data_IF_738335840066
#
_entry.id   IF_738335840066
#
_cell.length_a   1.000
_cell.length_b   1.000
_cell.length_c   1.000
_cell.angle_alpha   90.00
_cell.angle_beta   90.00
_cell.angle_gamma   90.00
#
_symmetry.space_group_name_H-M   'P 1'
#
loop_
_entity.id
_entity.type
_entity.pdbx_description
1 polymer ?
#
# COMPACT_ATOMS: atom_id res chain seq x y z
N UNK A 1 6.57 21.49 19.24
CA UNK A 1 6.21 19.75 19.96
C UNK A 1 4.55 18.92 20.43
N UNK A 2 3.71 19.36 19.66
CA UNK A 2 2.27 19.34 20.34
C UNK A 2 2.05 17.42 20.15
N UNK A 3 2.01 17.24 21.56
CA UNK A 3 1.59 16.25 21.77
C UNK A 3 -0.13 15.91 21.15
N UNK A 4 0.38 14.62 20.39
CA UNK A 4 -0.81 14.21 19.62
C UNK A 4 -2.00 13.78 20.43
N UNK A 5 -3.08 13.99 20.67
CA UNK A 5 -4.32 13.30 21.50
C UNK A 5 -4.29 11.77 21.02
N UNK A 6 -4.13 10.97 21.65
CA UNK A 6 -4.05 9.47 21.14
C UNK A 6 -5.71 9.06 21.31
N UNK A 7 -6.37 9.93 20.38
CA UNK A 7 -8.06 8.62 20.02
C UNK A 7 -7.78 7.50 19.95
N UNK A 8 -8.62 6.61 20.98
CA UNK A 8 -8.63 4.74 20.92
C UNK A 8 -9.33 5.04 19.51
N UNK A 9 -9.13 4.17 18.33
CA UNK A 9 -10.17 3.94 17.31
C UNK A 9 -10.93 2.52 17.92
N UNK A 10 -12.56 2.75 18.10
CA UNK A 10 -12.88 1.40 18.47
C UNK A 10 -12.47 -0.20 17.49
N UNK A 11 -12.58 -1.21 17.84
CA UNK A 11 -12.32 -2.14 16.55
C UNK A 11 -13.84 -2.71 16.02
N UNK A 12 -13.34 -2.61 14.63
CA UNK A 12 -14.44 -2.63 13.63
C UNK A 12 -14.84 -4.52 14.22
N UNK A 13 -16.82 -4.39 14.51
CA UNK A 13 -17.11 -5.25 14.97
C UNK A 13 -17.01 -6.93 13.38
N UNK A 14 -16.90 -6.18 12.31
CA UNK A 14 -16.69 -6.83 11.16
C UNK A 14 -15.31 -7.67 11.18
N UNK A 15 -14.54 -7.88 12.25
CA UNK A 15 -13.56 -8.63 12.38
C UNK A 15 -13.77 -10.55 11.69
N UNK A 16 -15.08 -10.41 11.95
CA UNK A 16 -15.68 -12.06 10.92
C UNK A 16 -16.45 -11.72 10.07
N UNK A 17 -15.88 -10.71 9.06
CA UNK A 17 -16.54 -10.87 7.15
C UNK A 17 -16.47 -11.45 6.89
N UNK A 18 -17.02 -11.83 5.81
CA UNK A 18 -16.46 -12.90 4.47
C UNK A 18 -15.43 -12.03 3.90
N UNK A 19 -14.37 -11.27 4.11
CA UNK A 19 -13.34 -10.45 3.72
C UNK A 19 -12.45 -11.30 4.56
N UNK A 20 -12.06 -11.12 6.02
CA UNK A 20 -11.56 -11.51 6.53
C UNK A 20 -11.44 -13.52 6.96
N UNK A 21 -12.81 -13.92 6.60
CA UNK A 21 -12.77 -15.17 6.10
C UNK A 21 -11.44 -15.20 4.58
N UNK A 22 -12.14 -14.90 3.24
CA UNK A 22 -11.43 -14.61 2.59
C UNK A 22 -9.96 -14.74 2.60
N UNK A 23 -9.47 -14.06 3.21
CA UNK A 23 -7.95 -13.27 3.93
C UNK A 23 -7.65 -14.98 4.41
N UNK A 24 -7.96 -15.41 5.44
CA UNK A 24 -8.07 -16.54 6.03
C UNK A 24 -7.66 -17.86 5.48
N UNK A 25 -9.06 -17.69 4.28
CA UNK A 25 -8.76 -19.54 3.96
C UNK A 25 -8.02 -19.33 2.05
N UNK A 26 -8.15 -18.12 1.58
CA UNK A 26 -7.21 -18.17 0.11
C UNK A 26 -6.16 -17.29 0.46
N UNK A 27 -5.92 -16.96 1.21
CA UNK A 27 -4.45 -15.59 1.55
C UNK A 27 -4.77 -14.05 0.63
N UNK A 28 -6.01 -14.00 0.18
CA UNK A 28 -5.93 -12.49 -0.07
C UNK A 28 -7.80 -12.59 -0.26
N UNK A 29 -8.16 -11.30 -0.13
CA UNK A 29 -9.16 -10.55 -0.50
C UNK A 29 -9.79 -9.52 -1.00
N UNK A 30 -10.60 -9.43 -1.52
CA UNK A 30 -11.01 -7.72 -2.29
C UNK A 30 -12.35 -7.27 -1.76
N UNK A 31 -12.18 -6.41 -1.67
CA UNK A 31 -13.34 -5.02 -0.93
C UNK A 31 -13.40 -4.10 -1.26
N UNK A 32 -14.16 -2.83 -1.55
CA UNK A 32 -14.45 -1.71 -2.21
C UNK A 32 -14.98 -0.57 -0.80
N UNK A 33 -15.50 0.36 -1.32
CA UNK A 33 -15.83 1.44 -0.87
C UNK A 33 -17.10 1.31 0.17
N UNK A 34 -18.19 1.05 -0.30
CA UNK A 34 -19.38 0.40 -0.25
C UNK A 34 -18.93 -0.61 1.68
N UNK A 35 -17.59 -1.03 1.58
CA UNK A 35 -17.54 -2.04 2.58
C UNK A 35 -16.86 -1.08 3.76
N UNK A 36 -16.44 -0.31 3.37
CA UNK A 36 -15.48 0.66 4.44
C UNK A 36 -16.13 2.36 5.05
N UNK A 37 -17.75 2.20 4.47
CA UNK A 37 -18.56 2.80 4.79
C UNK A 37 -18.46 4.36 5.42
N UNK A 38 -17.41 5.09 4.55
CA UNK A 38 -16.82 6.08 4.79
C UNK A 38 -17.62 7.13 4.72
N UNK A 39 -17.19 8.06 5.90
CA UNK A 39 -18.31 9.64 6.52
C UNK A 39 -18.08 10.29 5.10
N UNK A 40 -18.57 11.77 5.30
CA UNK A 40 -17.98 12.53 4.52
C UNK A 40 -16.98 13.36 4.70
N UNK A 41 -16.21 13.41 5.92
CA UNK A 41 -15.02 14.03 5.82
C UNK A 41 -13.94 12.95 5.49
N UNK A 42 -14.08 11.71 5.40
CA UNK A 42 -12.95 10.92 5.25
C UNK A 42 -13.22 10.70 3.47
N UNK A 43 -14.20 10.67 2.72
CA UNK A 43 -14.99 11.02 1.52
C UNK A 43 -14.21 12.42 0.78
N UNK A 44 -13.86 13.45 1.57
CA UNK A 44 -13.57 14.42 1.13
C UNK A 44 -11.75 14.34 1.35
N UNK A 45 -11.04 13.96 2.33
CA UNK A 45 -10.24 13.50 2.53
C UNK A 45 -9.36 13.08 1.46
N UNK A 46 -10.22 11.68 0.92
CA UNK A 46 -9.52 11.04 -0.30
C UNK A 46 -9.45 11.97 -1.60
N UNK A 47 -9.96 12.62 -1.62
CA UNK A 47 -9.81 13.69 -2.69
C UNK A 47 -8.48 14.51 -2.13
N UNK A 48 -8.47 15.18 -0.65
CA UNK A 48 -7.50 15.86 -0.80
C UNK A 48 -5.75 14.85 -1.01
N UNK A 49 -6.27 13.76 -0.85
CA UNK A 49 -5.05 12.46 -0.64
C UNK A 49 -4.49 12.50 -2.38
N UNK A 50 -5.58 12.42 -3.12
CA UNK A 50 -5.66 12.45 -4.55
C UNK A 50 -4.91 13.40 -5.00
N UNK A 51 -5.08 14.76 -4.63
CA UNK A 51 -4.00 16.13 -4.79
C UNK A 51 -3.06 15.85 -4.67
N UNK A 52 -2.74 15.82 -2.90
CA UNK A 52 -1.53 15.85 -2.29
C UNK A 52 -0.49 14.69 -3.11
N UNK A 53 -0.96 13.80 -3.78
CA UNK A 53 -0.16 12.55 -4.53
C UNK A 53 0.11 13.10 -6.01
N UNK A 54 -0.54 13.93 -6.60
CA UNK A 54 0.34 14.82 -8.05
C UNK A 54 1.51 15.46 -7.50
N UNK A 55 2.05 16.02 -5.70
CA UNK A 55 3.36 16.52 -5.41
C UNK A 55 4.25 15.82 -5.06
N UNK A 56 3.70 14.43 -5.47
CA UNK A 56 5.00 13.33 -5.08
C UNK A 56 6.29 13.35 -6.16
N UNK A 57 7.59 13.19 -5.42
CA UNK A 57 8.49 13.31 -6.62
C UNK A 57 8.88 11.82 -6.87
N UNK A 58 9.46 11.99 -7.96
CA UNK A 58 9.53 10.88 -9.14
C UNK A 58 10.39 10.24 -7.87
N UNK A 59 10.31 8.64 -7.56
CA UNK A 59 10.86 7.76 -7.16
C UNK A 59 12.11 7.19 -7.15
N UNK A 60 13.56 7.95 -6.98
CA UNK A 60 14.72 7.31 -7.01
C UNK A 60 14.92 5.90 -7.57
N UNK A 61 14.34 5.33 -6.88
CA UNK A 61 14.96 3.86 -6.60
C UNK A 61 13.44 3.04 -7.44
N UNK A 62 12.81 3.84 -8.48
CA UNK A 62 11.42 3.12 -9.25
C UNK A 62 11.70 3.97 -10.37
N UNK A 63 11.83 3.20 -11.49
CA UNK A 63 11.99 3.90 -13.30
C UNK A 63 10.76 4.54 -13.39
N UNK A 64 10.36 4.57 -14.74
CA UNK A 64 8.87 4.74 -15.30
C UNK A 64 8.51 5.48 -14.71
N UNK A 65 8.15 6.91 -14.72
CA UNK A 65 7.27 7.41 -14.00
C UNK A 65 6.75 7.28 -12.75
N UNK A 66 7.72 6.19 -11.86
CA UNK A 66 6.46 6.28 -10.63
C UNK A 66 7.32 7.44 -9.62
N UNK A 67 6.43 8.09 -8.89
CA UNK A 67 6.37 8.74 -8.26
C UNK A 67 5.73 7.95 -6.38
N UNK A 68 6.58 8.67 -5.55
CA UNK A 68 6.35 8.06 -4.09
C UNK A 68 6.80 8.63 -3.16
N UNK A 69 5.39 8.83 -1.66
CA UNK A 69 5.87 8.97 -0.53
C UNK A 69 5.60 7.71 0.42
N UNK A 70 6.70 7.53 1.68
CA UNK A 70 6.46 6.47 2.76
C UNK A 70 5.90 7.31 4.24
N UNK A 71 5.35 6.85 4.86
CA UNK A 71 5.59 6.69 6.50
C UNK A 71 5.79 5.60 7.01
N UNK A 72 5.76 5.57 8.48
CA UNK A 72 6.30 4.12 9.06
C UNK A 72 5.70 4.80 10.68
N UNK A 73 5.03 4.42 11.21
CA UNK A 73 4.02 4.31 12.45
C UNK A 73 4.37 2.75 13.02
N UNK A 74 4.65 3.19 14.66
CA UNK A 74 4.36 2.20 16.07
C UNK A 74 2.98 1.93 15.56
N UNK A 75 2.36 1.11 15.66
CA UNK A 75 1.19 0.14 16.08
C UNK A 75 0.67 -0.46 16.90
N UNK A 76 0.53 -0.12 18.15
CA UNK A 76 -0.13 -1.24 19.36
C UNK A 76 -1.65 -1.23 19.51
N UNK A 77 -1.84 -2.59 19.12
CA UNK A 77 -3.27 -3.33 18.92
C UNK A 77 -3.82 -3.79 20.36
N UNK A 78 -3.35 -3.19 21.26
CA UNK A 78 -4.09 -3.58 22.81
C UNK A 78 -4.52 -2.26 23.06
N UNK A 79 -4.27 -1.53 22.65
CA UNK A 79 -4.71 0.32 23.13
C UNK A 79 -5.42 1.26 21.65
N UNK A 80 -5.22 0.27 20.60
CA UNK A 80 -5.51 0.56 19.43
C UNK A 80 -4.83 2.41 18.88
N UNK A 81 -3.76 2.12 18.78
CA UNK A 81 -2.60 3.52 19.13
C UNK A 81 -2.04 2.94 18.15
N UNK A 82 -1.62 4.61 17.26
CA UNK A 82 -0.87 4.24 16.05
C UNK A 82 0.35 6.05 16.65
N UNK A 83 1.68 5.50 16.24
CA UNK A 83 2.49 6.81 16.44
C UNK A 83 3.53 6.65 15.06
N UNK A 84 3.42 7.97 14.57
CA UNK A 84 4.25 7.66 12.96
C UNK A 84 5.26 8.64 13.50
N UNK A 85 6.15 7.70 13.01
CA UNK A 85 8.01 8.13 13.12
C UNK A 85 8.17 10.03 12.53
N UNK A 86 9.23 10.10 13.25
CA UNK A 86 9.00 11.88 13.08
C UNK A 86 9.40 12.11 11.18
N UNK A 87 10.69 11.07 10.95
CA UNK A 87 11.43 10.72 9.92
C UNK A 87 13.07 11.74 10.12
N UNK A 88 13.74 12.06 9.22
CA UNK A 88 14.66 12.89 9.29
C UNK A 88 15.22 14.12 8.15
N UNK A 89 15.31 15.24 8.95
CA UNK A 89 15.18 16.11 8.37
C UNK A 89 16.58 16.66 7.66
N UNK A 90 15.76 16.91 6.07
CA UNK A 90 17.28 16.74 5.37
C UNK A 90 17.41 18.41 4.83
N UNK A 91 18.37 18.73 4.14
CA UNK A 91 18.25 20.13 3.73
C UNK A 91 17.74 20.64 2.87
N UNK A 92 16.68 22.05 2.71
CA UNK A 92 15.86 22.61 2.57
C UNK A 92 14.57 22.48 3.39
N UNK A 93 14.45 21.59 4.64
CA UNK A 93 13.48 21.05 5.27
C UNK A 93 12.78 20.00 4.64
N UNK A 94 13.17 19.10 3.66
CA UNK A 94 12.72 18.29 3.35
C UNK A 94 12.56 17.02 4.20
N UNK A 95 11.89 16.31 4.86
CA UNK A 95 11.71 15.07 6.04
C UNK A 95 11.57 13.95 5.09
N UNK A 96 12.62 13.15 5.42
CA UNK A 96 12.88 11.51 4.47
C UNK A 96 12.27 11.07 5.91
N UNK A 97 12.10 9.52 5.30
CA UNK A 97 12.04 8.44 5.93
C UNK A 97 13.04 7.42 5.53
N UNK A 98 13.94 6.32 6.46
CA UNK A 98 14.43 5.13 5.85
C UNK A 98 13.39 3.76 5.44
N UNK A 99 14.12 3.41 4.67
CA UNK A 99 13.07 2.05 3.88
C UNK A 99 13.67 1.14 4.00
N UNK A 100 13.63 -0.25 4.23
CA UNK A 100 14.82 -1.32 3.56
C UNK A 100 13.31 -2.71 3.60
N UNK A 101 13.93 -3.58 2.85
CA UNK A 101 13.23 -4.34 2.27
C UNK A 101 14.51 -5.39 2.05
N UNK A 102 13.96 -6.76 2.44
CA UNK A 102 15.05 -7.62 2.56
C UNK A 102 15.59 -7.80 1.18
N UNK A 103 17.09 -8.96 0.97
CA UNK A 103 17.18 -9.11 -0.61
C UNK A 103 16.29 -10.22 -1.05
N UNK A 104 15.60 -10.87 -0.51
CA UNK A 104 14.67 -12.04 -0.84
C UNK A 104 13.08 -11.59 -2.14
N UNK A 105 12.87 -10.11 -0.94
CA UNK A 105 11.92 -9.35 -2.10
C UNK A 105 11.80 -7.96 -1.96
N UNK A 106 13.25 -7.46 -2.69
CA UNK A 106 13.06 -6.44 -3.72
C UNK A 106 15.15 -6.98 -4.42
N UNK A 107 14.82 -7.64 -5.06
CA UNK A 107 16.36 -8.02 -5.45
C UNK A 107 17.76 -6.83 -6.16
N UNK A 108 16.29 -6.08 -6.58
CA UNK A 108 17.27 -5.03 -7.27
C UNK A 108 17.96 -3.61 -6.13
N UNK A 109 17.34 -3.95 -4.66
CA UNK A 109 17.59 -2.83 -3.63
C UNK A 109 17.83 -3.38 -2.38
N UNK A 110 17.64 -4.78 -2.16
CA UNK A 110 17.44 -5.12 -0.88
C UNK A 110 18.79 -5.18 0.02
N UNK A 111 18.85 -5.03 1.57
CA UNK A 111 20.07 -4.63 1.84
C UNK A 111 20.65 -3.12 1.66
N UNK A 112 19.54 -2.50 1.06
CA UNK A 112 20.08 -0.87 0.86
C UNK A 112 18.97 0.06 1.83
N UNK A 113 19.84 1.15 2.79
CA UNK A 113 18.68 1.17 3.34
C UNK A 113 18.02 2.71 2.22
N UNK A 114 16.95 2.53 1.63
CA UNK A 114 16.40 4.03 0.87
C UNK A 114 15.94 4.68 1.58
N UNK A 115 16.17 5.74 1.39
CA UNK A 115 15.50 7.26 1.93
C UNK A 115 14.47 7.46 1.06
N UNK A 116 12.88 8.04 1.21
CA UNK A 116 12.18 8.22 0.83
C UNK A 116 11.63 9.88 1.31
N UNK A 117 10.94 10.53 0.50
CA UNK A 117 10.21 11.71 1.08
C UNK A 117 9.14 11.01 2.24
N UNK A 118 8.95 11.25 3.22
CA UNK A 118 8.02 11.16 4.29
C UNK A 118 6.70 12.08 4.10
N UNK A 119 5.50 10.90 4.02
CA UNK A 119 4.57 11.97 4.26
C UNK A 119 3.95 12.72 4.96
N UNK A 120 3.63 13.47 4.43
CA UNK A 120 3.03 15.35 5.18
C UNK A 120 2.56 14.65 6.63
N UNK A 121 2.65 15.57 7.95
CA UNK A 121 1.81 15.35 8.80
C UNK A 121 0.46 15.82 8.64
N UNK A 122 0.11 16.53 8.12
CA UNK A 122 -1.37 17.02 7.93
C UNK A 122 -2.46 15.63 6.91
N UNK A 123 -1.48 15.35 6.18
CA UNK A 123 -1.99 13.66 5.37
C UNK A 123 -1.90 12.60 6.32
N UNK A 124 -1.03 12.63 7.36
CA UNK A 124 -0.83 11.18 8.17
C UNK A 124 -2.01 11.45 9.72
N UNK A 125 -2.32 12.67 9.47
CA UNK A 125 -3.41 12.84 10.44
C UNK A 125 -4.91 13.08 10.27
N UNK A 126 -5.32 12.76 8.20
CA UNK A 126 -6.31 12.56 7.45
C UNK A 126 -6.98 10.97 8.70
N UNK A 127 -8.52 11.59 9.31
CA UNK A 127 -9.45 10.45 9.42
C UNK A 127 -9.23 8.97 8.45
N UNK A 128 -9.67 9.13 7.18
CA UNK A 128 -9.37 8.44 6.23
C UNK A 128 -8.25 7.50 6.42
N UNK A 129 -7.20 7.63 6.78
CA UNK A 129 -6.06 7.16 7.15
C UNK A 129 -5.92 6.05 7.90
N UNK A 130 -6.30 6.30 9.10
CA UNK A 130 -6.60 6.02 10.23
C UNK A 130 -7.59 5.03 10.22
N UNK A 131 -8.64 5.60 9.68
CA UNK A 131 -9.96 4.26 9.17
C UNK A 131 -9.25 3.07 8.09
N UNK A 132 -8.62 3.41 7.42
CA UNK A 132 -8.05 2.05 7.00
C UNK A 132 -6.93 1.83 7.03
N UNK A 133 -6.42 1.77 7.73
CA UNK A 133 -5.12 1.16 9.06
C UNK A 133 -5.72 0.41 9.78
N UNK A 134 -6.64 0.59 10.87
CA UNK A 134 -7.66 -0.26 11.51
C UNK A 134 -8.56 -1.71 10.93
N UNK A 135 -9.10 -0.56 10.11
CA UNK A 135 -9.82 -1.74 9.19
C UNK A 135 -8.82 -2.87 8.26
N UNK A 136 -7.95 -2.60 8.03
CA UNK A 136 -6.97 -3.69 7.32
C UNK A 136 -6.20 -4.48 8.33
N UNK A 137 -5.99 -3.71 9.26
CA UNK A 137 -5.05 -4.47 10.57
C UNK A 137 -6.41 -5.52 11.12
N UNK A 138 -7.48 -5.09 11.26
CA UNK A 138 -8.99 -5.89 11.69
C UNK A 138 -9.49 -7.30 10.96
N UNK A 139 -9.45 -7.35 9.04
CA UNK A 139 -9.09 -7.67 8.56
C UNK A 139 -8.11 -9.12 8.75
N UNK A 140 -7.13 -9.30 9.08
CA UNK A 140 -6.05 -9.69 9.52
C UNK A 140 -6.11 -10.98 10.82
N UNK A 141 -6.96 -10.20 11.65
CA UNK A 141 -7.39 -11.44 12.92
C UNK A 141 -6.24 -11.94 13.59
N UNK A 142 -5.38 -10.47 13.95
CA UNK A 142 -3.76 -10.53 14.59
C UNK A 142 -3.88 -11.41 15.60
N UNK A 143 -3.67 -12.26 16.22
CA UNK A 143 -3.49 -13.30 17.18
C UNK A 143 -2.29 -12.84 18.67
N UNK A 144 -1.33 -12.09 17.24
CA UNK A 144 0.03 -12.18 18.06
C UNK A 144 0.11 -11.35 19.42
N UNK A 145 -1.10 -11.08 20.06
CA UNK A 145 -1.06 -10.55 21.93
C UNK A 145 -0.45 -9.17 21.24
N UNK A 146 -0.20 -8.21 22.49
CA UNK A 146 0.01 -6.85 22.88
C UNK A 146 1.13 -6.29 22.14
N UNK A 147 2.04 -7.17 21.31
CA UNK A 147 3.42 -6.59 20.88
C UNK A 147 2.97 -5.51 19.60
N UNK A 148 4.04 -4.55 19.81
CA UNK A 148 3.91 -2.84 18.64
C UNK A 148 4.40 -3.81 17.35
N UNK A 149 3.47 -3.60 16.58
CA UNK A 149 3.49 -3.18 15.29
C UNK A 149 4.61 -2.50 14.10
N UNK A 150 5.10 -2.49 13.31
CA UNK A 150 5.32 -1.30 12.16
C UNK A 150 4.14 -1.51 11.31
N UNK A 151 3.74 -0.50 10.91
CA UNK A 151 2.69 -0.28 10.17
C UNK A 151 3.49 0.85 9.27
N UNK A 152 3.28 0.12 8.39
CA UNK A 152 3.70 1.29 6.76
C UNK A 152 2.83 1.87 6.15
N UNK A 153 3.01 2.75 5.40
CA UNK A 153 2.10 3.58 4.55
C UNK A 153 2.81 3.96 3.71
N UNK A 154 2.72 3.34 2.80
CA UNK A 154 3.05 4.05 0.55
C UNK A 154 2.15 4.94 0.55
N UNK A 155 2.06 5.89 -0.50
CA UNK A 155 1.59 6.01 -1.64
C UNK A 155 2.36 6.39 -2.38
N UNK A 156 1.74 5.38 -3.39
CA UNK A 156 2.52 5.36 -5.12
C UNK A 156 1.65 5.98 -6.02
N UNK A 157 2.17 7.01 -6.87
CA UNK A 157 1.48 7.50 -8.08
C UNK A 157 2.20 6.89 -9.66
N UNK A 158 1.66 6.10 -10.01
CA UNK A 158 2.00 5.88 -11.41
C UNK A 158 1.94 7.02 -12.77
N UNK A 159 2.22 7.25 -13.78
CA UNK A 159 2.63 8.39 -14.37
C UNK A 159 2.87 7.73 -15.81
N UNK A 160 1.68 7.56 -16.57
CA UNK A 160 1.88 7.07 -17.72
C UNK A 160 1.69 8.48 -18.91
N UNK A 161 2.71 8.34 -20.35
CA UNK A 161 2.50 9.22 -21.03
C UNK A 161 2.32 8.48 -22.85
N UNK A 162 2.15 9.02 -23.25
CA UNK A 162 1.61 8.33 -24.79
C UNK A 162 3.56 7.72 -25.21
N UNK A 163 3.31 6.19 -25.15
CA UNK A 163 4.59 5.50 -25.86
C UNK A 163 5.83 5.31 -24.32
N UNK A 164 5.22 5.71 -22.83
CA UNK A 164 6.04 5.40 -21.69
C UNK A 164 4.80 5.27 -21.10
N UNK A 165 5.05 3.82 -20.87
CA UNK A 165 4.18 3.15 -19.70
C UNK A 165 5.19 3.61 -18.51
N UNK A 166 4.18 3.00 -17.50
CA UNK A 166 5.00 3.43 -15.69
C UNK A 166 4.72 1.94 -15.36
N UNK A 167 5.78 1.46 -14.71
CA UNK A 167 5.73 0.32 -13.88
C UNK A 167 5.58 0.17 -12.53
N UNK A 168 5.79 -0.73 -11.79
CA UNK A 168 5.66 -1.27 -10.56
C UNK A 168 7.07 -2.18 -10.63
N UNK A 169 7.79 -2.26 -9.80
CA UNK A 169 9.28 -2.70 -9.44
C UNK A 169 8.83 -3.65 -7.75
N UNK A 170 9.24 -5.26 -8.23
CA UNK A 170 9.74 -5.81 -9.46
C UNK A 170 9.13 -5.88 -10.25
N UNK A 171 9.27 -5.99 -11.79
CA UNK A 171 8.17 -6.23 -12.77
C UNK A 171 7.86 -7.98 -12.89
N UNK A 172 7.44 -8.61 -11.90
CA UNK A 172 7.13 -9.79 -12.37
C UNK A 172 6.37 -9.99 -10.24
N UNK A 173 5.35 -11.56 -10.61
CA UNK A 173 4.95 -12.11 -9.74
C UNK A 173 6.18 -11.90 -8.17
N UNK A 174 6.10 -11.27 -7.56
CA UNK A 174 6.95 -11.15 -6.13
C UNK A 174 5.72 -11.15 -4.61
N UNK A 175 6.62 -11.35 -3.82
CA UNK A 175 6.13 -11.27 -2.49
C UNK A 175 6.72 -9.74 -1.53
N UNK A 176 5.88 -9.03 -0.75
CA UNK A 176 6.51 -7.84 -0.26
C UNK A 176 7.64 -8.09 0.73
N UNK A 177 7.00 -8.99 1.33
CA UNK A 177 8.06 -9.22 2.77
C UNK A 177 7.76 -8.95 4.17
N UNK A 178 6.34 -7.95 3.93
CA UNK A 178 5.44 -7.98 5.11
C UNK A 178 4.39 -8.82 5.00
N UNK A 179 4.02 -9.27 6.54
CA UNK A 179 3.14 -10.66 6.73
C UNK A 179 1.30 -9.95 5.45
N UNK A 180 1.28 -8.61 5.88
CA UNK A 180 -0.02 -8.57 5.34
C UNK A 180 0.48 -7.29 4.89
N UNK A 181 -0.03 -6.64 3.26
CA UNK A 181 -0.41 -5.71 2.84
C UNK A 181 -1.45 -5.37 2.11
N UNK A 182 -1.88 -4.44 2.36
CA UNK A 182 -3.41 -3.36 2.03
C UNK A 182 -3.03 -3.18 0.50
N UNK A 183 -3.75 -2.77 -0.28
CA UNK A 183 -3.76 -1.88 -1.24
C UNK A 183 -5.46 -1.38 -1.43
N UNK A 184 -4.99 0.22 -1.62
CA UNK A 184 -5.97 0.93 -2.26
C UNK A 184 -6.32 1.76 -3.11
N UNK A 185 -7.20 2.01 -3.96
CA UNK A 185 -6.84 2.74 -5.25
C UNK A 185 -7.37 3.89 -4.74
N UNK A 186 -6.47 5.06 -4.54
CA UNK A 186 -6.86 6.60 -4.65
C UNK A 186 -7.58 7.31 -5.89
N UNK A 187 -6.85 7.08 -7.25
CA UNK A 187 -7.34 7.89 -8.47
C UNK A 187 -6.54 6.84 -9.75
N UNK A 188 -7.55 6.69 -10.93
CA UNK A 188 -7.30 6.90 -11.91
C UNK A 188 -8.09 7.36 -12.78
N UNK A 189 -7.01 7.71 -13.52
CA UNK A 189 -7.49 8.37 -14.82
C UNK A 189 -6.63 8.59 -16.23
N UNK A 190 -7.40 8.51 -17.74
CA UNK A 190 -6.00 8.71 -18.86
C UNK A 190 -5.49 7.55 -18.67
N UNK A 191 -5.60 6.05 -18.24
CA UNK A 191 -4.94 4.70 -17.77
C UNK A 191 -5.44 3.99 -18.61
N UNK A 192 -4.85 2.90 -19.23
CA UNK A 192 -5.22 1.70 -19.39
C UNK A 192 -4.23 0.80 -18.96
N UNK A 193 -4.55 -0.65 -18.72
CA UNK A 193 -3.68 -1.52 -17.86
C UNK A 193 -3.39 -1.74 -16.32
N UNK A 194 -2.76 -1.78 -15.51
CA UNK A 194 -2.78 -2.09 -13.69
C UNK A 194 -3.86 -2.81 -13.73
N UNK A 195 -3.66 -3.87 -14.49
CA UNK A 195 -4.42 -5.28 -13.98
C UNK A 195 -3.81 -5.95 -13.00
N UNK A 196 -4.49 -6.34 -11.94
CA UNK A 196 -3.52 -7.15 -10.56
C UNK A 196 -3.35 -8.91 -10.86
N UNK A 197 -2.79 -9.07 -10.37
CA UNK A 197 -3.09 -11.07 -10.52
C UNK A 197 -1.95 -11.83 -9.09
N UNK A 198 -2.86 -12.64 -9.01
CA UNK A 198 -2.50 -13.52 -8.00
C UNK A 198 -2.24 -14.62 -7.58
N UNK A 199 -1.32 -15.35 -7.52
CA UNK A 199 -1.04 -16.63 -8.19
C UNK A 199 -0.53 -17.45 -6.51
N UNK A 200 -0.29 -18.71 -6.58
CA UNK A 200 0.58 -19.54 -5.49
C UNK A 200 1.88 -19.28 -5.53
N UNK A 201 2.19 -19.05 -3.99
CA UNK A 201 3.85 -18.55 -3.62
C UNK A 201 4.96 -19.18 -4.29
N UNK A 202 4.80 -20.22 -4.46
CA UNK A 202 5.87 -21.03 -5.53
C UNK A 202 6.34 -20.34 -6.99
N UNK A 203 5.06 -19.19 -7.65
CA UNK A 203 5.30 -18.69 -9.43
C UNK A 203 6.05 -17.27 -8.50
N UNK A 204 6.54 -16.78 -7.31
CA UNK A 204 7.31 -15.83 -6.96
C UNK A 204 8.84 -15.60 -7.58
N UNK A 205 8.94 -14.10 -8.54
CA UNK A 205 10.20 -14.19 -9.22
C UNK A 205 9.79 -14.61 -10.87
N UNK A 206 8.63 -15.17 -10.97
CA UNK A 206 8.24 -15.45 -12.28
C UNK A 206 7.50 -14.81 -13.25
N UNK A 207 7.99 -14.75 -14.31
CA UNK A 207 6.99 -13.45 -15.29
C UNK A 207 5.29 -13.95 -15.68
N UNK A 208 4.36 -13.06 -15.27
CA UNK A 208 3.11 -13.42 -16.04
C UNK A 208 2.98 -14.39 -16.95
N UNK A 209 3.53 -14.00 -17.87
CA UNK A 209 3.67 -14.53 -19.29
C UNK A 209 4.39 -16.10 -19.41
N UNK A 210 4.78 -16.88 -18.32
CA UNK A 210 5.68 -17.46 -18.26
C UNK A 210 4.79 -19.08 -16.78
N UNK A 211 3.59 -18.04 -16.28
CA UNK A 211 3.15 -18.96 -15.47
C UNK A 211 1.85 -19.19 -16.54
N UNK A 212 0.90 -19.85 -15.92
CA UNK A 212 -0.08 -21.02 -16.87
C UNK A 212 -1.08 -20.39 -16.53
N UNK A 213 -2.35 -19.93 -17.20
CA UNK A 213 -3.33 -18.62 -17.17
C UNK A 213 -4.23 -19.38 -16.24
N UNK A 214 -4.81 -20.82 -15.77
CA UNK A 214 -5.29 -21.49 -15.06
C UNK A 214 -4.81 -21.21 -13.05
N UNK A 215 -2.88 -20.95 -13.51
CA UNK A 215 -2.33 -20.51 -12.03
C UNK A 215 -3.15 -19.10 -11.44
N UNK A 216 -3.27 -17.92 -12.64
CA UNK A 216 -3.78 -16.78 -11.81
C UNK A 216 -4.97 -16.11 -12.07
N UNK A 217 -5.37 -15.88 -10.98
CA UNK A 217 -6.39 -14.89 -10.43
C UNK A 217 -6.29 -13.49 -10.84
N UNK A 218 -6.96 -13.19 -11.75
CA UNK A 218 -6.49 -11.65 -12.01
C UNK A 218 -7.86 -10.95 -11.79
N UNK A 219 -7.94 -9.35 -11.23
CA UNK A 219 -8.91 -8.55 -11.13
C UNK A 219 -8.33 -6.90 -11.31
N UNK A 220 -9.21 -6.44 -11.68
CA UNK A 220 -8.66 -4.50 -12.06
C UNK A 220 -9.61 -4.06 -10.68
N UNK A 221 -8.56 -2.77 -10.09
CA UNK A 221 -9.39 -1.63 -9.20
C UNK A 221 -9.46 -0.86 -10.17
N UNK A 222 -10.73 0.05 -10.25
CA UNK A 222 -11.46 0.67 -10.99
C UNK A 222 -11.66 1.98 -10.48
N UNK A 223 -12.54 1.89 -9.54
CA UNK A 223 -13.25 2.82 -8.48
C UNK A 223 -12.67 3.20 -7.31
N UNK A 224 -12.00 4.74 -7.20
CA UNK A 224 -11.48 5.17 -5.67
C UNK A 224 -12.14 3.96 -4.92
N UNK A 225 -11.34 3.83 -3.92
CA UNK A 225 -11.61 2.47 -2.51
C UNK A 225 -11.97 1.13 -3.43
N UNK A 226 -11.80 0.81 -4.79
CA UNK A 226 -11.50 -0.34 -5.25
C UNK A 226 -10.02 -0.94 -4.39
N UNK A 227 -10.62 -1.92 -3.85
CA UNK A 227 -9.43 -2.68 -2.71
C UNK A 227 -9.14 -4.17 -2.58
N UNK A 228 -7.54 -4.33 -2.33
CA UNK A 228 -7.76 -5.79 -1.84
C UNK A 228 -6.37 -5.72 -1.24
N UNK A 229 -6.68 -7.17 -0.19
CA UNK A 229 -5.35 -7.28 0.99
C UNK A 229 -4.83 -8.68 0.65
N UNK A 230 -3.49 -9.07 1.15
CA UNK A 230 -2.92 -10.13 0.76
C UNK A 230 -2.42 -11.20 2.05
N UNK A 231 -2.20 -12.10 2.41
CA UNK A 231 -1.01 -12.51 3.27
C UNK A 231 0.17 -13.47 2.07
N UNK A 232 1.03 -12.02 2.67
CA UNK A 232 2.37 -12.90 1.61
C UNK A 232 2.86 -13.84 1.90
N UNK A 233 2.69 -15.00 2.94
CA UNK A 233 3.33 -16.00 3.09
C UNK A 233 2.31 -16.86 2.18
N UNK A 234 1.08 -16.87 1.99
CA UNK A 234 -0.10 -17.63 1.09
C UNK A 234 -0.03 -17.53 0.04
N UNK A 235 0.31 -15.99 -0.62
CA UNK A 235 0.43 -15.80 -2.31
C UNK A 235 1.27 -15.03 -3.01
N UNK A 236 1.66 -15.38 -4.12
CA UNK A 236 2.20 -13.86 -4.62
C UNK A 236 1.78 -13.23 -5.97
N UNK A 237 1.60 -11.64 -5.73
CA UNK A 237 1.03 -10.77 -6.91
C UNK A 237 1.94 -10.03 -7.82
N UNK A 238 1.05 -9.61 -8.63
CA UNK A 238 1.72 -8.26 -9.80
C UNK A 238 0.82 -7.20 -9.95
N UNK A 239 1.31 -5.94 -10.75
CA UNK A 239 0.30 -5.12 -10.94
C UNK A 239 1.22 -4.72 -12.53
N UNK A 240 0.37 -5.33 -13.75
CA UNK A 240 0.79 -4.80 -14.53
C UNK A 240 0.93 -3.85 -15.09
N UNK A 241 1.84 -2.52 -16.20
CA UNK A 241 2.38 -1.43 -16.28
C UNK A 241 0.86 -0.97 -16.33
N UNK A 242 0.91 0.51 -16.68
CA UNK A 242 -0.02 1.14 -16.91
C UNK A 242 0.38 1.40 -18.12
N UNK A 243 -0.41 2.49 -18.99
CA UNK A 243 -0.50 2.85 -20.22
C UNK A 243 -1.11 3.90 -20.26
N UNK A 244 -0.62 5.34 -20.54
CA UNK A 244 -1.55 5.94 -21.34
C UNK A 244 -3.06 6.01 -22.09
N UNK A 245 -4.09 5.80 -21.90
CA UNK A 245 -5.18 5.35 -22.30
C UNK A 245 -5.07 6.54 -24.35
N UNK A 246 -5.93 5.63 -25.00
CA UNK A 246 -5.22 6.42 -26.49
C UNK A 246 -5.94 7.69 -26.48
N UNK A 247 -6.00 8.38 -26.99
CA UNK A 247 -6.18 9.96 -26.83
C UNK A 247 -6.52 10.76 -25.85
N UNK A 248 -5.23 10.17 -24.44
CA UNK A 248 -5.15 11.05 -23.50
C UNK A 248 -3.35 12.00 -23.73
N UNK A 249 -3.23 12.63 -22.88
CA UNK A 249 -2.03 13.31 -23.02
C UNK A 249 -0.92 12.80 -22.24
N UNK A 250 -2.25 12.45 -20.80
CA UNK A 250 -1.18 11.81 -19.93
C UNK A 250 -1.95 10.43 -19.07
N UNK A 251 -1.56 10.22 -18.35
CA UNK A 251 -2.00 9.37 -17.03
C UNK A 251 -1.90 8.75 -15.96
N UNK A 252 -2.78 8.77 -15.32
CA UNK A 252 -2.38 8.19 -13.93
C UNK A 252 -2.74 6.93 -12.91
N UNK A 253 -2.38 6.56 -12.30
CA UNK A 253 -3.09 5.40 -11.43
C UNK A 253 -2.07 5.53 -10.01
N UNK A 254 -3.17 6.33 -9.03
CA UNK A 254 -2.15 6.09 -8.10
C UNK A 254 -2.90 5.14 -7.01
N UNK A 255 -2.37 4.83 -6.23
CA UNK A 255 -2.83 3.52 -4.94
C UNK A 255 -2.19 3.92 -3.43
N UNK A 256 -2.51 3.53 -2.46
CA UNK A 256 -1.89 3.51 -1.25
C UNK A 256 -2.01 1.84 -0.44
N UNK A 257 -0.86 1.87 -0.25
CA UNK A 257 -0.71 0.79 0.44
C UNK A 257 -0.36 0.59 1.67
N UNK A 258 -0.60 -0.21 2.59
CA UNK A 258 -0.85 -0.21 4.27
C UNK A 258 -0.41 -2.17 4.75
N UNK A 259 0.75 -1.80 5.26
CA UNK A 259 1.74 -3.25 5.63
C UNK A 259 1.28 -3.20 7.15
N UNK A 260 1.32 -4.54 7.28
CA UNK A 260 1.79 -4.40 8.76
C UNK A 260 3.09 -5.37 9.28
N UNK A 261 4.01 -5.41 9.84
CA UNK A 261 5.35 -6.07 10.24
C UNK A 261 5.77 -6.52 11.88
N UNK A 262 5.79 -7.29 12.34
CA UNK A 262 7.02 -7.25 13.39
C UNK A 262 7.56 -6.12 14.21
N UNK A 263 7.85 -6.04 14.69
CA UNK A 263 9.45 -4.94 14.73
C UNK A 263 10.45 -5.82 15.46
N UNK A 264 11.24 -5.81 14.43
CA UNK A 264 12.35 -6.55 15.03
C UNK A 264 13.13 -6.29 16.41
N UNK A 265 12.93 -7.27 16.97
CA UNK A 265 13.60 -7.83 18.30
C UNK A 265 15.18 -6.62 18.13
N UNK A 266 15.57 -5.79 18.92
CA UNK A 266 17.19 -5.29 19.08
C UNK A 266 17.57 -6.31 19.41
N UNK A 267 18.68 -6.45 17.83
CA UNK A 267 19.73 -7.46 18.85
C UNK A 267 20.95 -6.15 19.14
#
# INVERSE_FOLDING_TARGET
MQRIEEGSFPADPRVDSEIGNALRTMGWATFDHADLMLCEVERRELDQLARYAQTLPLDGFGGDGRHRCYAEAVLTPSTRTLRWKPGIVGDGGKVEIEYQQATEFQPEYGGVRRRFLRTSDRVLQFSLIHRLIWFDFDLTGWTGGDEPLQCGFHLVRLNALPGKPSRSTPDCLHRDGQPYTAVHLVNRSGVSGGLNYIAAPRYAGERITEVPADALTTFMLTEPLDSYIIDDAAVCHHVSPVVCAPGAKSGARTVMLIDFSPIPLAS
#
